data_IF_626494731175
#
_entry.id   IF_626494731175
#
_cell.length_a   1.000
_cell.length_b   1.000
_cell.length_c   1.000
_cell.angle_alpha   90.00
_cell.angle_beta   90.00
_cell.angle_gamma   90.00
#
_symmetry.space_group_name_H-M   'P 1'
#
loop_
_entity.id
_entity.type
_entity.pdbx_description
1 polymer ?
#
# COMPACT_ATOMS: atom_id res chain seq x y z
N UNK A 1 3.46 -14.83 -5.26
CA UNK A 1 3.86 -14.58 -3.76
C UNK A 1 2.95 -13.96 -3.35
N UNK A 2 2.63 -14.32 -1.84
CA UNK A 2 1.54 -13.53 -1.27
C UNK A 2 1.64 -12.89 -0.56
N UNK A 3 1.80 -11.43 0.27
CA UNK A 3 2.45 -10.64 1.57
C UNK A 3 1.04 -10.35 2.66
N UNK A 4 1.43 -10.40 3.74
CA UNK A 4 0.74 -9.69 4.51
C UNK A 4 1.05 -8.57 5.28
N UNK A 5 0.14 -7.17 5.83
CA UNK A 5 0.69 -6.58 6.77
C UNK A 5 -0.42 -6.11 7.47
N UNK A 6 -0.29 -6.10 8.93
CA UNK A 6 -1.05 -5.58 9.95
C UNK A 6 -1.61 -4.26 9.79
N UNK A 7 -3.02 -3.72 9.73
CA UNK A 7 -3.00 -2.59 9.79
C UNK A 7 -3.26 -1.93 11.10
N UNK A 8 -3.21 -0.49 11.40
CA UNK A 8 -2.99 0.02 12.67
C UNK A 8 -3.17 1.52 12.37
N UNK A 9 -4.04 2.18 13.32
CA UNK A 9 -4.22 3.58 13.34
C UNK A 9 -3.04 4.36 13.61
N UNK A 10 -2.63 5.38 12.57
CA UNK A 10 -1.87 6.05 12.32
C UNK A 10 -1.74 7.14 13.49
N UNK A 11 -2.53 8.00 14.01
CA UNK A 11 -2.62 9.02 14.46
C UNK A 11 -3.59 8.71 16.21
N UNK A 12 -3.53 9.60 16.84
CA UNK A 12 -4.57 9.13 18.10
C UNK A 12 -5.53 9.79 18.08
N UNK A 13 -6.63 10.13 17.49
CA UNK A 13 -7.40 10.19 17.01
C UNK A 13 -7.97 9.29 16.15
N UNK A 14 -7.60 8.12 15.98
CA UNK A 14 -7.81 7.04 15.33
C UNK A 14 -8.50 7.55 13.91
N UNK A 15 -8.39 8.09 13.19
CA UNK A 15 -9.20 8.76 11.90
C UNK A 15 -8.04 8.61 10.54
N UNK A 16 -6.64 7.89 10.59
CA UNK A 16 -5.54 7.56 9.91
C UNK A 16 -5.39 5.94 10.33
N UNK A 17 -5.59 5.50 8.95
CA UNK A 17 -4.76 4.02 8.88
C UNK A 17 -2.84 3.69 8.73
N UNK A 18 -2.61 3.16 9.35
CA UNK A 18 -1.16 2.70 8.45
C UNK A 18 -0.92 0.99 8.43
N UNK A 19 -0.42 0.61 7.31
CA UNK A 19 0.52 -0.66 7.71
C UNK A 19 2.34 -0.38 7.08
N UNK A 20 2.96 -1.54 6.89
CA UNK A 20 4.08 -1.80 7.06
C UNK A 20 4.17 -2.44 5.35
N UNK A 21 4.86 -1.96 4.48
CA UNK A 21 5.07 -2.21 3.04
C UNK A 21 5.84 -3.19 3.27
N UNK A 22 5.71 -4.65 2.92
CA UNK A 22 6.64 -5.95 3.37
C UNK A 22 7.60 -5.51 2.48
N UNK A 23 8.97 -5.91 3.40
CA UNK A 23 10.13 -5.82 1.99
C UNK A 23 10.78 -6.14 0.99
N UNK A 24 9.57 -7.30 0.56
CA UNK A 24 10.08 -7.99 -0.31
C UNK A 24 9.43 -6.78 -1.95
N UNK A 25 8.01 -6.53 -1.05
CA UNK A 25 7.45 -5.40 -1.98
C UNK A 25 8.14 -4.63 -2.24
N UNK A 26 8.66 -3.56 -1.29
CA UNK A 26 9.46 -2.58 -1.42
C UNK A 26 10.72 -2.46 -2.45
N UNK A 27 11.53 -3.59 -2.13
CA UNK A 27 12.44 -4.19 -3.05
C UNK A 27 12.24 -4.31 -4.57
N UNK A 28 11.00 -5.26 -4.90
CA UNK A 28 10.36 -5.48 -6.14
C UNK A 28 9.82 -4.02 -6.64
N UNK A 29 9.67 -3.32 -6.24
CA UNK A 29 9.15 -1.95 -6.64
C UNK A 29 10.02 -1.27 -7.07
N UNK A 30 11.31 -1.47 -6.06
CA UNK A 30 12.73 -0.22 -5.72
C UNK A 30 12.11 1.15 -5.27
N UNK A 31 11.53 0.64 -4.17
CA UNK A 31 11.25 1.90 -3.83
C UNK A 31 11.78 2.33 -2.05
N UNK A 32 12.30 3.84 -2.61
CA UNK A 32 13.06 4.08 -1.13
C UNK A 32 12.62 5.39 -0.65
N UNK A 33 12.73 6.16 0.10
CA UNK A 33 11.92 7.54 0.99
C UNK A 33 11.78 8.17 0.04
N UNK A 34 11.02 9.03 0.30
CA UNK A 34 10.22 10.23 -0.83
C UNK A 34 9.68 9.57 -2.25
N UNK A 35 9.86 8.53 -2.14
CA UNK A 35 9.21 7.89 -3.86
C UNK A 35 7.43 8.55 -3.33
N UNK A 36 7.31 8.40 -4.85
CA UNK A 36 5.55 8.49 -5.21
C UNK A 36 5.21 7.13 -5.01
N UNK A 37 3.80 6.58 -5.12
CA UNK A 37 3.25 5.27 -5.07
C UNK A 37 1.65 5.89 -5.65
N UNK A 38 0.90 5.46 -6.83
CA UNK A 38 -0.22 5.25 -7.49
C UNK A 38 -0.79 4.10 -6.88
N UNK A 39 -2.02 4.13 -6.47
CA UNK A 39 -3.06 3.72 -6.08
C UNK A 39 -4.04 3.33 -7.15
N UNK A 40 -4.31 2.33 -7.02
CA UNK A 40 -5.32 2.34 -7.87
C UNK A 40 -6.83 1.47 -7.46
N UNK A 41 -8.04 1.30 -7.35
CA UNK A 41 -9.18 0.88 -6.43
C UNK A 41 -10.10 0.14 -8.07
N UNK A 42 -10.16 -1.05 -8.17
CA UNK A 42 -11.17 -1.19 -9.04
C UNK A 42 -12.18 -2.29 -8.39
N UNK A 43 -13.50 -2.11 -7.93
CA UNK A 43 -14.91 -2.90 -7.61
C UNK A 43 -15.36 -3.30 -8.54
N UNK A 44 -15.93 -4.64 -8.02
CA UNK A 44 -16.84 -5.73 -8.58
C UNK A 44 -17.94 -5.53 -7.11
N UNK A 45 -18.86 -6.49 -8.00
CA UNK A 45 -19.90 -6.89 -7.01
C UNK A 45 -19.43 -7.29 -5.84
N UNK A 46 -18.32 -8.32 -6.10
CA UNK A 46 -18.17 -9.27 -5.12
C UNK A 46 -16.84 -8.75 -4.50
N UNK A 47 -16.11 -7.88 -5.11
CA UNK A 47 -14.85 -7.95 -4.69
C UNK A 47 -14.27 -6.15 -4.56
N UNK A 48 -13.59 -6.19 -3.96
CA UNK A 48 -12.27 -4.82 -3.79
C UNK A 48 -10.81 -4.77 -4.22
N UNK A 49 -10.42 -4.79 -4.91
CA UNK A 49 -9.23 -4.72 -5.22
C UNK A 49 -8.40 -3.56 -5.38
N UNK A 50 -6.97 -3.42 -4.94
CA UNK A 50 -6.46 -1.80 -5.04
C UNK A 50 -4.82 -2.62 -5.31
N UNK A 51 -4.44 -2.24 -6.18
CA UNK A 51 -3.18 -2.16 -6.99
C UNK A 51 -2.18 -1.01 -6.86
N UNK A 52 -0.92 -1.14 -6.09
CA UNK A 52 0.12 -0.05 -6.19
C UNK A 52 1.08 -0.22 -7.27
N UNK A 53 1.54 0.98 -7.64
CA UNK A 53 2.72 0.99 -8.50
C UNK A 53 3.47 2.43 -7.83
N UNK A 54 4.71 2.05 -8.37
CA UNK A 54 5.77 3.60 -7.96
C UNK A 54 5.83 4.40 -9.22
N UNK A 55 5.97 5.75 -8.86
CA UNK A 55 5.15 6.69 -9.92
C UNK A 55 7.27 6.97 -10.51
N UNK A 56 7.16 7.18 -11.68
CA UNK A 56 8.20 7.70 -11.88
C UNK A 56 7.94 8.83 -12.71
N UNK A 57 8.81 9.73 -12.23
CA UNK A 57 8.86 11.12 -12.54
C UNK A 57 10.11 11.65 -13.24
#
# INVERSE_FOLDING_TARGET
MKYTSKVNYANKNNTTLKAVIPSEIAESLDLTANDTIKWTIKKDEDSTTVTVEKLIL
#
